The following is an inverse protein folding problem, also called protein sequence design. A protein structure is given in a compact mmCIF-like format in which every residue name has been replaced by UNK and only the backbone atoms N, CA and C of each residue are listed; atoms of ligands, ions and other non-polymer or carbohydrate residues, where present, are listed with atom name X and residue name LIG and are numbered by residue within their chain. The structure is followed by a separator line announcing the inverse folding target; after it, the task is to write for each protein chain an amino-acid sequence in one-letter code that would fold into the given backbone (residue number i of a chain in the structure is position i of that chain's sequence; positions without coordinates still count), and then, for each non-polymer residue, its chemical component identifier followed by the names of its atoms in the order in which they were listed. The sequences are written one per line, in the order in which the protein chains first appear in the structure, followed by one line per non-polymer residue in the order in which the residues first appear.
data_IF_303104557345
#
_entry.id   IF_303104557345
#
_cell.length_a   1.000
_cell.length_b   1.000
_cell.length_c   1.000
_cell.angle_alpha   90.00
_cell.angle_beta   90.00
_cell.angle_gamma   90.00
#
_symmetry.space_group_name_H-M   'P 1'
#
loop_
_entity.id
_entity.type
_entity.pdbx_description
1 polymer ?
#
# COMPACT_ATOMS: atom_id res chain seq x y z
N UNK A 1 -34.54 -66.85 -11.56
CA UNK A 1 -35.09 -66.39 -10.66
C UNK A 1 -34.91 -65.05 -10.47
N UNK A 2 -35.56 -63.63 -10.34
CA UNK A 2 -36.53 -63.65 -11.06
C UNK A 2 -36.28 -61.37 -11.02
N UNK A 3 -36.55 -61.62 -12.22
CA UNK A 3 -37.07 -59.87 -12.97
C UNK A 3 -36.98 -59.08 -11.96
N UNK A 4 -36.99 -57.22 -12.13
CA UNK A 4 -38.03 -56.57 -12.37
C UNK A 4 -37.83 -54.97 -11.85
N UNK A 5 -37.42 -54.20 -12.79
CA UNK A 5 -37.34 -52.76 -12.26
C UNK A 5 -39.11 -52.68 -12.48
N UNK A 6 -39.50 -51.31 -10.99
CA UNK A 6 -40.47 -50.60 -10.91
C UNK A 6 -40.26 -49.28 -10.70
N UNK A 7 -40.22 -48.19 -11.04
CA UNK A 7 -40.52 -46.77 -10.10
C UNK A 7 -41.85 -46.93 -9.63
N UNK A 8 -42.00 -46.25 -8.53
CA UNK A 8 -43.41 -45.08 -9.02
C UNK A 8 -43.47 -44.07 -8.37
N UNK A 9 -43.84 -43.19 -9.10
CA UNK A 9 -44.40 -41.61 -9.06
C UNK A 9 -45.77 -41.58 -8.05
N UNK A 10 -46.01 -40.62 -7.45
CA UNK A 10 -47.13 -39.65 -7.70
C UNK A 10 -48.00 -39.54 -6.68
N UNK A 11 -48.27 -38.32 -5.95
CA UNK A 11 -48.88 -37.71 -6.00
C UNK A 11 -50.30 -37.92 -5.07
N UNK A 12 -50.61 -37.56 -3.99
CA UNK A 12 -51.65 -36.35 -3.81
C UNK A 12 -51.82 -36.22 -2.00
N UNK A 13 -51.08 -35.08 -1.88
CA UNK A 13 -51.59 -34.49 -0.35
C UNK A 13 -52.66 -33.59 -0.52
N UNK A 14 -53.83 -34.08 -0.27
CA UNK A 14 -55.18 -32.88 -0.40
C UNK A 14 -54.65 -32.11 0.78
N UNK A 15 -54.45 -30.87 0.95
CA UNK A 15 -54.40 -29.87 2.13
C UNK A 15 -55.88 -29.96 3.11
N UNK A 16 -55.71 -30.35 4.21
CA UNK A 16 -56.78 -29.99 5.13
C UNK A 16 -56.23 -29.01 6.55
N UNK A 17 -56.48 -27.92 6.33
CA UNK A 17 -56.08 -27.18 7.21
C UNK A 17 -56.84 -26.24 8.55
N UNK A 18 -56.75 -26.68 9.84
CA UNK A 18 -57.52 -26.37 10.98
C UNK A 18 -57.30 -25.21 11.06
N UNK A 19 -57.70 -24.14 11.98
CA UNK A 19 -58.06 -22.65 11.92
C UNK A 19 -57.87 -22.30 13.18
N UNK A 20 -56.93 -22.28 13.64
CA UNK A 20 -56.50 -21.64 15.13
C UNK A 20 -55.22 -20.67 15.70
N UNK A 21 -55.88 -20.05 15.62
CA UNK A 21 -55.30 -19.10 16.67
C UNK A 21 -54.08 -18.53 16.62
N UNK A 22 -54.10 -17.18 15.79
CA UNK A 22 -52.21 -16.77 15.89
C UNK A 22 -52.56 -15.87 17.27
N UNK A 23 -50.88 -16.62 17.52
CA UNK A 23 -50.02 -16.00 18.78
C UNK A 23 -48.79 -15.77 17.96
N UNK A 24 -48.40 -14.58 17.55
CA UNK A 24 -46.91 -14.36 16.60
C UNK A 24 -45.99 -14.74 17.40
N UNK A 25 -45.33 -15.74 16.68
CA UNK A 25 -43.52 -15.96 17.04
C UNK A 25 -42.95 -15.13 16.42
N UNK A 26 -42.30 -14.54 16.51
CA UNK A 26 -41.26 -13.75 16.34
C UNK A 26 -40.34 -14.40 15.41
N UNK A 27 -39.98 -14.35 13.57
CA UNK A 27 -39.31 -14.71 12.98
C UNK A 27 -37.83 -14.94 13.47
N UNK A 28 -37.08 -15.49 13.26
CA UNK A 28 -35.61 -15.26 13.29
C UNK A 28 -35.02 -14.40 12.63
N UNK A 29 -34.91 -13.24 12.90
CA UNK A 29 -34.10 -12.23 12.38
C UNK A 29 -32.63 -12.41 11.60
N UNK A 30 -32.72 -12.31 10.55
CA UNK A 30 -31.70 -12.77 9.26
C UNK A 30 -30.05 -11.94 9.65
N UNK A 31 -29.12 -11.95 10.55
CA UNK A 31 -28.22 -10.89 11.02
C UNK A 31 -27.50 -10.55 9.63
N UNK A 32 -27.57 -9.42 9.70
CA UNK A 32 -26.42 -9.18 7.98
C UNK A 32 -24.85 -9.07 8.78
N UNK A 33 -23.86 -9.79 7.95
CA UNK A 33 -22.01 -10.30 8.01
C UNK A 33 -22.19 -8.90 8.89
N UNK A 34 -21.73 -9.02 9.94
CA UNK A 34 -20.88 -7.97 10.38
C UNK A 34 -19.26 -7.83 9.75
N UNK A 35 -19.38 -6.37 8.78
CA UNK A 35 -18.01 -6.36 7.90
C UNK A 35 -17.45 -5.86 9.12
N UNK A 36 -16.09 -5.82 8.78
CA UNK A 36 -14.81 -5.46 9.84
C UNK A 36 -14.77 -4.06 9.27
N UNK A 37 -14.64 -3.63 10.27
CA UNK A 37 -14.25 -1.70 10.05
C UNK A 37 -13.48 -2.08 9.00
N UNK A 38 -13.36 -0.95 8.01
CA UNK A 38 -11.98 -0.93 7.50
C UNK A 38 -10.93 0.27 7.80
N UNK A 39 -9.76 -0.49 7.98
CA UNK A 39 -8.52 0.62 8.55
C UNK A 39 -8.98 1.92 7.63
N UNK A 40 -8.25 3.11 8.80
CA UNK A 40 -8.64 4.11 8.24
C UNK A 40 -8.24 5.00 7.60
N UNK A 41 -8.89 5.31 6.81
CA UNK A 41 -7.49 5.89 5.04
C UNK A 41 -6.70 7.10 5.99
N UNK A 42 -5.81 6.76 5.79
CA UNK A 42 -4.26 7.56 5.77
C UNK A 42 -4.62 8.40 4.95
N UNK A 43 -4.75 9.84 5.60
CA UNK A 43 -4.91 10.99 4.56
C UNK A 43 -3.79 11.35 4.17
N UNK A 44 -3.23 11.55 3.08
CA UNK A 44 -2.32 11.80 1.91
C UNK A 44 -1.62 13.03 2.99
N UNK A 45 -1.06 13.08 3.66
CA UNK A 45 0.00 14.11 4.21
C UNK A 45 -0.16 15.65 3.16
N UNK A 46 -0.31 16.90 3.60
CA UNK A 46 -0.70 18.31 2.88
C UNK A 46 0.78 18.11 2.42
N UNK A 47 0.55 18.85 0.57
CA UNK A 47 1.89 18.58 -0.12
C UNK A 47 2.17 19.85 0.55
N UNK A 48 3.77 19.54 1.20
CA UNK A 48 4.54 20.30 1.33
C UNK A 48 5.30 20.99 -0.03
N UNK A 49 5.11 22.34 0.60
CA UNK A 49 5.81 23.43 -0.42
C UNK A 49 7.23 22.93 -0.80
N UNK A 50 7.32 22.55 -1.95
CA UNK A 50 9.23 22.10 -2.63
C UNK A 50 10.12 23.53 -3.42
N UNK A 51 11.07 23.81 -2.51
CA UNK A 51 11.56 24.44 -3.41
C UNK A 51 12.84 24.01 -4.62
N UNK A 52 12.19 24.28 -5.86
CA UNK A 52 13.27 23.92 -6.49
C UNK A 52 15.02 24.30 -6.40
N UNK A 53 15.75 22.57 -6.44
CA UNK A 53 17.21 22.75 -5.92
C UNK A 53 17.83 21.99 -7.21
N UNK A 54 18.92 22.67 -7.85
CA UNK A 54 20.01 22.56 -8.78
C UNK A 54 20.67 21.40 -8.04
N UNK A 55 21.48 20.40 -8.33
CA UNK A 55 22.35 19.84 -7.83
C UNK A 55 23.31 19.09 -8.95
N UNK A 56 24.51 18.70 -8.84
CA UNK A 56 25.31 17.87 -9.28
C UNK A 56 25.66 16.64 -9.25
N UNK A 57 25.09 15.65 -9.83
CA UNK A 57 25.32 14.02 -9.74
C UNK A 57 25.86 13.20 -10.36
N UNK A 58 27.17 12.10 -10.00
CA UNK A 58 27.46 11.60 -11.25
C UNK A 58 26.39 10.49 -12.18
N UNK A 59 27.35 10.55 -12.97
CA UNK A 59 26.34 9.35 -14.02
C UNK A 59 26.10 8.21 -13.45
N UNK A 60 26.86 7.47 -12.25
CA UNK A 60 26.30 6.34 -12.16
C UNK A 60 25.32 6.76 -11.09
N UNK A 61 25.53 7.65 -10.27
CA UNK A 61 23.81 8.02 -9.59
C UNK A 61 22.79 8.26 -10.47
N UNK A 62 22.56 9.11 -11.41
CA UNK A 62 22.03 9.25 -12.28
C UNK A 62 21.10 8.02 -13.14
N UNK A 63 21.64 6.98 -13.64
CA UNK A 63 21.72 5.99 -13.57
C UNK A 63 20.36 5.10 -12.84
N UNK A 64 21.06 4.87 -11.65
CA UNK A 64 20.63 4.45 -10.18
C UNK A 64 18.80 4.97 -10.47
N UNK A 65 18.94 6.29 -10.04
CA UNK A 65 17.71 7.45 -10.13
C UNK A 65 16.59 6.77 -11.66
N UNK A 66 17.20 6.25 -12.55
CA UNK A 66 16.43 6.07 -13.44
C UNK A 66 15.67 4.23 -13.61
N UNK A 67 16.56 3.93 -13.44
CA UNK A 67 16.55 2.44 -13.02
C UNK A 67 15.26 2.31 -11.93
N UNK A 68 15.58 2.78 -10.60
CA UNK A 68 14.52 3.17 -9.34
C UNK A 68 13.19 3.55 -10.02
N UNK A 69 13.28 4.47 -11.02
CA UNK A 69 11.77 5.22 -12.06
C UNK A 69 10.95 3.91 -12.48
N UNK A 70 11.97 3.79 -13.12
CA UNK A 70 12.11 2.53 -14.47
C UNK A 70 10.85 1.19 -13.16
N UNK A 71 11.69 0.68 -12.59
CA UNK A 71 11.28 -0.72 -11.93
C UNK A 71 10.01 0.15 -10.96
N UNK A 72 9.31 1.35 -10.48
CA UNK A 72 8.24 1.59 -9.87
C UNK A 72 7.19 1.53 -11.00
N UNK A 73 7.52 1.69 -12.07
CA UNK A 73 6.32 1.88 -13.25
C UNK A 73 5.65 0.25 -13.40
N UNK A 74 6.21 -0.56 -12.77
CA UNK A 74 5.73 -1.88 -12.99
C UNK A 74 5.81 -2.41 -11.39
N UNK A 75 6.25 -1.49 -10.54
CA UNK A 75 5.50 -2.22 -8.87
C UNK A 75 3.77 -2.03 -8.85
N UNK A 76 3.19 -2.87 -8.15
CA UNK A 76 1.83 -2.81 -7.73
C UNK A 76 1.93 -3.32 -6.24
N UNK A 77 1.44 -1.53 -5.30
CA UNK A 77 0.84 -0.73 -6.19
C UNK A 77 1.90 0.30 -7.00
N UNK A 78 1.11 1.05 -7.94
CA UNK A 78 1.80 1.69 -8.75
C UNK A 78 2.33 3.09 -7.59
N UNK A 79 3.96 3.48 -8.24
CA UNK A 79 4.20 4.41 -6.92
C UNK A 79 5.06 5.79 -8.48
N UNK A 80 4.74 6.86 -8.10
CA UNK A 80 5.27 7.82 -8.65
C UNK A 80 6.36 8.57 -8.41
N UNK A 81 7.99 7.08 -8.70
CA UNK A 81 9.10 7.83 -8.26
C UNK A 81 9.86 8.57 -9.10
N UNK A 82 9.31 9.66 -9.31
CA UNK A 82 10.49 10.87 -10.07
C UNK A 82 11.41 10.88 -9.05
N UNK A 83 12.69 11.53 -9.75
CA UNK A 83 13.97 11.74 -9.15
C UNK A 83 14.05 12.56 -7.79
N UNK A 84 12.98 13.33 -7.22
CA UNK A 84 13.47 14.67 -6.76
C UNK A 84 12.27 13.15 -5.51
N UNK A 85 11.61 12.60 -5.39
CA UNK A 85 10.61 11.86 -5.04
C UNK A 85 11.84 10.87 -4.05
N UNK A 86 12.50 10.08 -4.94
CA UNK A 86 14.00 9.44 -4.50
C UNK A 86 14.80 10.26 -3.61
N UNK A 87 14.95 11.41 -4.11
CA UNK A 87 16.32 12.01 -3.37
C UNK A 87 15.40 12.47 -2.05
N UNK A 88 13.96 13.08 -2.24
CA UNK A 88 13.79 13.49 -0.97
C UNK A 88 13.33 12.31 0.32
N UNK A 89 13.31 10.79 -0.21
CA UNK A 89 13.37 9.77 0.36
C UNK A 89 14.44 9.35 0.72
N UNK A 90 15.71 9.41 0.44
CA UNK A 90 17.03 9.27 0.48
C UNK A 90 17.65 10.55 1.93
N UNK A 91 17.45 11.57 1.83
CA UNK A 91 17.53 12.81 2.31
C UNK A 91 16.72 12.50 4.18
N UNK A 92 15.63 12.13 3.67
CA UNK A 92 14.64 11.70 4.96
C UNK A 92 15.48 10.70 6.06
N UNK A 93 15.34 9.42 5.17
CA UNK A 93 16.28 8.10 5.75
C UNK A 93 17.49 8.89 6.19
N UNK A 94 18.43 9.43 5.60
CA UNK A 94 20.02 10.21 6.14
C UNK A 94 19.72 11.28 7.50
N UNK A 95 18.94 12.05 7.55
CA UNK A 95 18.44 12.77 8.61
C UNK A 95 17.94 11.88 9.52
N UNK A 96 17.49 10.68 9.32
CA UNK A 96 16.90 9.80 10.68
C UNK A 96 18.23 8.79 11.13
N UNK A 97 18.79 8.85 10.14
CA UNK A 97 20.33 7.85 10.47
C UNK A 97 21.56 8.55 10.82
N UNK A 98 21.67 9.46 10.61
CA UNK A 98 22.72 10.74 11.49
C UNK A 98 22.86 11.93 11.42
N UNK A 99 23.14 12.46 12.90
CA UNK A 99 23.15 13.70 13.10
C UNK A 99 23.84 14.55 12.28
N UNK A 100 23.46 15.95 12.07
CA UNK A 100 24.07 16.83 11.14
C UNK A 100 25.85 16.79 11.59
N UNK A 101 26.00 16.90 13.00
CA UNK A 101 27.73 16.70 13.25
C UNK A 101 28.44 15.47 12.99
N UNK A 102 27.83 14.52 12.49
CA UNK A 102 28.08 13.56 12.38
C UNK A 102 28.89 13.59 10.70
N UNK A 103 27.33 13.51 9.91
CA UNK A 103 27.38 14.01 8.62
C UNK A 103 28.26 14.82 8.13
N UNK A 104 28.90 16.12 8.35
CA UNK A 104 29.74 17.18 8.75
C UNK A 104 30.78 16.66 9.04
N UNK A 105 31.36 15.39 9.76
CA UNK A 105 32.57 14.75 10.02
C UNK A 105 33.05 14.04 9.03
N UNK A 106 32.08 13.14 8.27
CA UNK A 106 32.32 12.62 7.85
C UNK A 106 32.18 12.85 5.82
N UNK A 107 31.48 13.89 5.77
CA UNK A 107 31.71 15.26 4.42
C UNK A 107 33.64 15.21 5.03
N UNK A 108 33.78 15.70 5.95
CA UNK A 108 35.53 16.32 6.15
C UNK A 108 35.90 15.03 5.85
N UNK A 109 36.11 13.58 6.47
CA UNK A 109 36.88 12.69 6.26
C UNK A 109 36.69 12.36 4.76
N UNK A 110 35.81 12.47 3.78
CA UNK A 110 35.67 12.48 2.29
C UNK A 110 36.25 13.36 1.54
N UNK A 111 36.45 14.58 2.09
CA UNK A 111 37.19 15.59 1.98
C UNK A 111 38.59 15.97 2.22
N UNK A 112 39.00 14.99 3.03
CA UNK A 112 40.59 14.83 2.94
C UNK A 112 41.19 14.13 2.67
N UNK A 113 40.26 12.90 1.78
CA UNK A 113 40.80 12.20 0.64
C UNK A 113 40.50 12.40 -0.38
N UNK A 114 39.66 13.21 -0.88
CA UNK A 114 39.80 14.02 -2.17
C UNK A 114 40.12 15.71 -2.27
N UNK A 115 41.58 15.72 -2.01
CA UNK A 115 42.25 17.04 -2.07
C UNK A 115 42.17 17.45 -3.28
N UNK A 116 41.16 17.72 -3.85
CA UNK A 116 41.29 19.42 -4.84
C UNK A 116 40.90 20.76 -4.19
N UNK A 117 41.72 21.80 -4.57
CA UNK A 117 41.30 22.64 -4.26
C UNK A 117 40.06 23.56 -3.78
N UNK A 118 39.60 23.23 -2.32
CA UNK A 118 38.60 23.61 -1.99
C UNK A 118 38.17 25.47 -2.24
N UNK A 119 36.57 25.45 -2.82
CA UNK A 119 36.25 26.64 -3.01
C UNK A 119 36.59 27.59 -1.71
N UNK A 120 37.28 28.39 -2.03
CA UNK A 120 37.91 29.71 -1.21
C UNK A 120 36.57 30.27 -1.22
N UNK A 121 36.54 30.36 0.68
CA UNK A 121 34.48 31.30 1.35
C UNK A 121 35.10 32.81 0.90
N UNK A 122 35.06 33.64 0.04
CA UNK A 122 35.31 34.85 0.19
C UNK A 122 34.04 34.94 0.36
#
# INVERSE_FOLDING_TARGET
MAYGVTARNGSTQHNTVPPGFYRGRPAPISQPPVRPAAPPAVRPAAPTELTKVSIYLDEPTDAFLETVRTAARFAKPRVDATRSAVVRLALNRLAQQLPPSDLVAELQRKAATHTGPGRKRA
#
